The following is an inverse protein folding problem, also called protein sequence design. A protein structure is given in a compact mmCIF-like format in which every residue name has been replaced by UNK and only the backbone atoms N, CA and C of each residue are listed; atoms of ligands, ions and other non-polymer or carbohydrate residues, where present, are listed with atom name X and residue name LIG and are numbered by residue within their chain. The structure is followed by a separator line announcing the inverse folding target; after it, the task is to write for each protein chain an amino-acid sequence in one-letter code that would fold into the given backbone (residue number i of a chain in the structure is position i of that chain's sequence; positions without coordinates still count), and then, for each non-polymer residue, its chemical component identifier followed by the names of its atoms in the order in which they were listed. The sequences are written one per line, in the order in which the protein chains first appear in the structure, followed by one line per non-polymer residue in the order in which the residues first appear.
data_IF_326787346015
#
_entry.id   IF_326787346015
#
_cell.length_a   1.000
_cell.length_b   1.000
_cell.length_c   1.000
_cell.angle_alpha   90.00
_cell.angle_beta   90.00
_cell.angle_gamma   90.00
#
_symmetry.space_group_name_H-M   'P 1'
#
loop_
_entity.id
_entity.type
_entity.pdbx_description
1 polymer ?
#
# COMPACT_ATOMS: atom_id res chain seq x y z
N UNK A 1 2.27 0.98 -15.30
CA UNK A 1 3.01 0.16 -14.31
C UNK A 1 3.53 1.15 -13.70
N UNK A 2 3.30 0.79 -11.53
CA UNK A 2 4.03 1.67 -11.24
C UNK A 2 5.54 1.08 -11.12
N UNK A 3 6.15 2.33 -11.16
CA UNK A 3 7.69 2.20 -10.81
C UNK A 3 8.19 1.44 -9.60
N UNK A 4 9.55 0.68 -9.60
CA UNK A 4 9.73 -0.10 -8.48
C UNK A 4 10.09 0.57 -7.34
N UNK A 5 10.45 2.10 -7.31
CA UNK A 5 11.21 3.19 -6.40
C UNK A 5 9.80 3.33 -6.10
N UNK A 6 8.49 3.68 -6.68
CA UNK A 6 7.18 4.00 -6.07
C UNK A 6 6.59 2.84 -5.05
N UNK A 7 6.62 1.53 -5.29
CA UNK A 7 6.69 0.44 -4.36
C UNK A 7 7.10 0.65 -2.96
N UNK A 8 8.76 1.09 -3.11
CA UNK A 8 9.43 0.56 -1.81
C UNK A 8 8.62 1.98 -1.06
N UNK A 9 8.50 3.40 -1.58
CA UNK A 9 7.86 4.05 -0.70
C UNK A 9 6.68 4.45 -0.14
N UNK A 10 5.96 3.02 -1.14
CA UNK A 10 4.24 2.70 -0.73
C UNK A 10 4.26 2.43 0.65
N UNK A 11 5.50 1.00 0.13
CA UNK A 11 5.32 -0.12 1.26
C UNK A 11 6.34 0.66 2.81
N UNK A 12 7.33 0.98 2.68
CA UNK A 12 7.73 1.80 4.00
C UNK A 12 6.44 3.29 4.54
N UNK A 13 5.63 3.47 3.59
CA UNK A 13 4.79 4.64 4.14
C UNK A 13 3.51 3.75 5.17
N UNK A 14 3.24 2.23 4.59
CA UNK A 14 3.01 1.35 5.29
C UNK A 14 3.21 1.33 6.86
N UNK A 15 4.47 0.70 6.58
CA UNK A 15 5.40 1.06 8.05
C UNK A 15 4.98 1.87 8.94
N UNK A 16 5.46 3.18 8.31
CA UNK A 16 5.08 4.10 9.08
C UNK A 16 4.02 4.30 10.06
N UNK A 17 2.40 3.84 8.87
CA UNK A 17 1.73 4.01 9.38
C UNK A 17 1.13 3.22 10.39
N UNK A 18 2.01 2.05 10.43
CA UNK A 18 2.06 1.02 11.78
C UNK A 18 2.17 1.49 13.15
N UNK A 19 3.30 2.28 12.92
CA UNK A 19 4.01 3.68 14.37
C UNK A 19 3.40 4.69 14.27
N UNK A 20 2.27 5.11 13.44
CA UNK A 20 2.00 6.55 14.20
C UNK A 20 0.63 6.54 15.19
N UNK A 21 0.14 5.43 15.45
CA UNK A 21 -0.39 5.24 16.38
C UNK A 21 -0.06 5.88 17.96
N UNK A 22 1.08 5.24 18.29
CA UNK A 22 2.07 5.15 19.17
C UNK A 22 2.71 6.40 19.36
N UNK A 23 2.98 7.44 18.52
CA UNK A 23 3.45 8.44 18.65
C UNK A 23 3.01 9.11 19.72
N UNK A 24 1.94 8.95 20.50
CA UNK A 24 1.32 9.91 21.49
C UNK A 24 1.63 9.77 22.51
N UNK A 25 2.48 8.70 22.38
CA UNK A 25 3.32 7.85 23.90
C UNK A 25 4.71 8.79 24.21
N UNK A 26 4.21 9.54 25.25
CA UNK A 26 5.31 10.78 25.55
C UNK A 26 6.39 9.68 26.27
N UNK A 27 7.83 10.65 25.60
CA UNK A 27 9.30 10.00 25.39
C UNK A 27 9.42 8.44 25.49
N UNK A 28 7.99 7.99 24.83
CA UNK A 28 8.54 6.37 24.01
C UNK A 28 9.62 6.44 23.16
N UNK A 29 10.34 5.08 23.41
CA UNK A 29 11.33 4.40 22.43
C UNK A 29 10.81 4.92 20.89
N UNK A 30 9.28 3.86 20.55
CA UNK A 30 8.75 4.04 19.02
C UNK A 30 8.58 5.55 19.02
N UNK A 31 8.02 6.63 19.84
CA UNK A 31 7.97 8.08 19.24
C UNK A 31 9.21 8.87 19.10
N UNK A 32 10.53 8.78 19.95
CA UNK A 32 11.58 9.15 19.84
C UNK A 32 12.35 8.79 18.12
N UNK A 33 12.44 7.14 18.26
CA UNK A 33 12.61 6.42 16.73
C UNK A 33 11.82 7.33 15.59
N UNK A 34 10.11 7.60 15.74
CA UNK A 34 9.93 8.14 14.24
C UNK A 34 9.61 9.55 14.53
N UNK A 35 10.37 10.07 15.52
CA UNK A 35 10.49 11.78 14.84
C UNK A 35 11.69 12.20 14.48
N UNK A 36 12.98 11.02 15.14
CA UNK A 36 13.69 10.95 14.56
C UNK A 36 13.83 10.66 13.05
N UNK A 37 13.35 9.55 12.89
CA UNK A 37 13.31 9.18 11.40
C UNK A 37 12.57 10.35 10.16
N UNK A 38 11.53 10.77 11.00
CA UNK A 38 11.00 12.15 10.14
C UNK A 38 11.66 13.49 10.14
N UNK A 39 12.75 13.58 11.27
CA UNK A 39 13.66 15.00 11.15
C UNK A 39 14.74 14.31 10.05
N UNK A 40 15.17 13.16 10.18
CA UNK A 40 15.96 12.80 8.68
C UNK A 40 15.76 12.73 7.58
N UNK A 41 14.10 12.09 7.50
CA UNK A 41 13.28 12.23 5.89
C UNK A 41 13.39 13.98 5.61
N UNK A 42 12.77 14.73 6.84
CA UNK A 42 12.29 16.16 6.25
C UNK A 42 13.05 17.03 5.98
N UNK A 43 14.41 16.81 6.73
CA UNK A 43 16.14 17.00 6.88
C UNK A 43 16.53 17.07 5.04
N UNK A 44 16.34 16.03 4.75
CA UNK A 44 17.04 15.51 3.48
C UNK A 44 15.93 16.01 2.30
N UNK A 45 14.28 15.89 2.19
CA UNK A 45 13.56 16.57 1.25
C UNK A 45 13.87 18.10 1.39
N UNK A 46 14.15 18.98 2.38
CA UNK A 46 14.67 20.22 2.40
C UNK A 46 15.77 20.55 1.56
N UNK A 47 16.86 19.53 1.89
CA UNK A 47 18.56 19.84 1.10
C UNK A 47 17.87 19.35 -0.73
N UNK A 48 17.63 18.19 -0.89
CA UNK A 48 17.45 18.67 -2.34
C UNK A 48 16.55 19.66 -2.67
N UNK A 49 15.44 20.03 -1.95
CA UNK A 49 14.56 20.97 -2.76
C UNK A 49 15.58 22.44 -2.69
N UNK A 50 16.39 22.79 -1.94
CA UNK A 50 17.57 24.04 -1.58
C UNK A 50 18.89 23.98 -2.62
N UNK A 51 19.20 22.74 -2.72
CA UNK A 51 20.39 22.12 -3.60
C UNK A 51 20.58 23.15 -4.79
N UNK A 52 19.42 23.21 -5.93
CA UNK A 52 19.40 23.82 -6.96
C UNK A 52 19.48 25.52 -6.89
N UNK A 53 19.16 26.14 -5.76
CA UNK A 53 18.87 27.33 -5.33
C UNK A 53 19.81 28.08 -4.37
N UNK A 54 20.10 27.76 -3.54
CA UNK A 54 21.41 28.04 -2.54
C UNK A 54 22.39 27.84 -1.96
N UNK A 55 23.25 28.19 -1.25
CA UNK A 55 24.85 28.12 -1.40
C UNK A 55 24.75 26.98 -0.29
N UNK A 56 26.09 26.50 -0.85
CA UNK A 56 26.25 24.80 0.55
C UNK A 56 26.12 25.49 2.08
N UNK A 57 26.29 26.79 2.44
CA UNK A 57 26.35 27.45 3.52
C UNK A 57 24.86 26.95 4.10
N UNK A 58 24.01 28.08 3.01
CA UNK A 58 22.72 27.85 3.62
C UNK A 58 21.84 26.61 3.46
N UNK A 59 22.06 26.02 2.24
CA UNK A 59 22.39 24.13 2.66
C UNK A 59 22.16 23.63 4.22
N UNK A 60 23.27 23.54 4.35
CA UNK A 60 23.87 23.33 6.21
C UNK A 60 22.90 23.69 6.85
N UNK A 61 22.54 25.28 6.80
CA UNK A 61 21.53 25.82 8.45
C UNK A 61 20.22 24.74 7.50
N UNK A 62 19.83 25.39 6.49
CA UNK A 62 18.29 24.84 6.14
C UNK A 62 18.16 23.08 6.92
N UNK A 63 18.97 22.59 6.22
CA UNK A 63 18.95 20.69 6.98
C UNK A 63 19.50 20.81 8.07
N UNK A 64 20.75 21.30 8.87
CA UNK A 64 20.51 21.21 10.58
C UNK A 64 19.18 21.77 10.68
N UNK A 65 19.30 22.93 10.61
CA UNK A 65 17.31 23.33 11.13
C UNK A 65 16.70 23.02 11.02
N UNK A 66 15.93 22.23 9.67
CA UNK A 66 14.85 21.20 9.65
C UNK A 66 15.06 20.08 10.98
N UNK A 67 16.70 19.17 10.88
CA UNK A 67 16.80 17.87 11.75
C UNK A 67 16.58 18.25 13.07
N UNK A 68 17.00 19.28 13.53
CA UNK A 68 16.82 19.61 14.72
C UNK A 68 15.36 20.04 15.18
N UNK A 69 14.68 21.11 14.29
CA UNK A 69 13.25 21.14 14.43
C UNK A 69 12.49 20.63 14.52
N UNK A 70 12.27 19.61 13.62
CA UNK A 70 11.45 18.25 13.55
C UNK A 70 11.84 17.96 14.77
N UNK A 71 13.10 17.17 15.06
CA UNK A 71 12.97 16.20 16.02
C UNK A 71 13.04 16.79 17.75
N UNK A 72 13.05 17.62 17.57
CA UNK A 72 13.07 18.05 18.77
C UNK A 72 11.91 19.54 19.06
N UNK A 73 11.58 20.14 18.26
CA UNK A 73 10.28 21.30 18.32
C UNK A 73 9.23 20.29 17.74
N UNK A 74 9.44 19.69 16.98
CA UNK A 74 8.36 18.84 16.65
C UNK A 74 7.61 17.90 17.53
N UNK A 75 8.40 17.10 18.00
CA UNK A 75 7.87 15.98 19.33
C UNK A 75 7.69 16.54 20.40
N UNK A 76 7.80 17.96 20.71
CA UNK A 76 7.76 18.82 21.67
C UNK A 76 6.29 19.49 21.34
N UNK A 77 6.34 19.92 20.32
CA UNK A 77 4.78 20.38 19.93
C UNK A 77 3.90 19.24 19.86
N UNK A 78 3.93 17.88 19.47
CA UNK A 78 3.16 16.91 19.51
C UNK A 78 2.49 16.17 20.71
N UNK A 79 3.62 16.06 21.50
CA UNK A 79 3.32 15.85 22.70
C UNK A 79 3.13 16.55 23.39
N UNK A 80 2.61 18.19 23.51
CA UNK A 80 1.85 18.78 24.42
C UNK A 80 0.07 18.57 23.40
N UNK A 81 -0.17 18.07 22.49
CA UNK A 81 -1.32 18.50 22.20
C UNK A 81 -1.57 16.89 21.94
N UNK A 82 -0.82 15.83 22.17
CA UNK A 82 -0.95 14.44 22.37
C UNK A 82 -1.37 13.78 24.13
N UNK A 83 -2.53 13.04 24.01
CA UNK A 83 -2.65 11.94 25.12
C UNK A 83 -2.49 10.75 24.74
N UNK A 84 -2.47 9.91 25.73
CA UNK A 84 -2.08 8.59 25.56
C UNK A 84 -3.27 7.78 25.48
N UNK A 85 -3.83 7.14 24.17
CA UNK A 85 -5.30 6.73 23.75
C UNK A 85 -6.13 7.58 23.48
N UNK A 86 -5.77 9.27 23.75
CA UNK A 86 -6.55 9.75 23.06
C UNK A 86 -7.03 9.79 21.79
N UNK A 87 -7.19 10.65 20.99
CA UNK A 87 -7.65 10.95 19.55
C UNK A 87 -7.06 10.38 18.51
N UNK A 88 -5.66 10.27 18.55
CA UNK A 88 -4.47 9.67 17.80
C UNK A 88 -4.88 7.68 17.87
N UNK A 89 -5.51 7.14 18.51
CA UNK A 89 -6.24 5.82 18.93
C UNK A 89 -7.45 5.61 18.30
N UNK A 90 -8.23 6.73 16.65
CA UNK A 90 -9.20 6.58 16.01
C UNK A 90 -9.65 6.51 15.18
N UNK A 91 -10.08 5.97 14.12
CA UNK A 91 -10.58 6.11 12.75
C UNK A 91 -10.05 7.16 12.18
N UNK A 92 -10.65 7.86 12.69
CA UNK A 92 -10.69 9.42 11.96
C UNK A 92 -9.11 10.29 12.00
N UNK A 93 -8.64 9.63 13.11
CA UNK A 93 -7.11 10.25 12.48
C UNK A 93 -5.97 9.28 11.85
N UNK A 94 -6.93 8.00 10.97
CA UNK A 94 -6.14 7.24 10.61
C UNK A 94 -6.90 7.75 8.95
N UNK A 95 -7.97 8.09 8.97
CA UNK A 95 -8.44 8.93 7.72
C UNK A 95 -7.11 10.39 7.43
N UNK A 96 -6.88 11.10 8.23
CA UNK A 96 -6.09 12.01 7.96
C UNK A 96 -4.93 11.73 7.83
N UNK A 97 -4.26 11.06 8.70
CA UNK A 97 -2.77 10.15 8.08
C UNK A 97 -3.12 9.84 6.67
N UNK A 98 -4.37 9.17 6.04
CA UNK A 98 -4.31 8.44 5.03
C UNK A 98 -3.99 10.01 3.60
N UNK A 99 -4.87 11.18 4.14
CA UNK A 99 -5.10 11.94 3.24
C UNK A 99 -3.75 12.99 3.65
N UNK A 100 -3.23 13.46 4.54
CA UNK A 100 -2.37 13.92 4.85
C UNK A 100 -0.38 13.29 3.79
N UNK A 101 -0.59 11.70 3.86
CA UNK A 101 0.57 11.01 3.25
C UNK A 101 -0.15 11.29 1.48
N UNK A 102 -1.01 11.74 1.21
CA UNK A 102 -1.88 11.62 -0.21
C UNK A 102 -0.61 12.96 -1.05
N UNK A 103 -1.70 13.94 -0.05
CA UNK A 103 -0.77 15.34 0.03
C UNK A 103 0.73 15.11 0.16
N UNK A 104 1.41 14.42 0.57
CA UNK A 104 2.73 14.48 1.30
C UNK A 104 3.48 14.33 -0.18
N UNK A 105 3.00 12.95 -0.52
CA UNK A 105 3.73 12.20 -1.62
C UNK A 105 3.22 12.73 -3.29
N UNK A 106 1.95 13.82 -3.48
CA UNK A 106 1.77 14.69 -4.65
C UNK A 106 2.66 15.76 -4.79
N UNK A 107 2.27 16.58 -3.61
CA UNK A 107 2.97 17.23 -3.76
C UNK A 107 3.93 18.53 -3.25
N UNK A 108 4.75 17.42 -2.11
CA UNK A 108 5.77 17.24 -1.58
C UNK A 108 7.02 16.28 -2.39
N UNK A 109 6.61 15.30 -2.80
CA UNK A 109 7.38 14.31 -3.61
C UNK A 109 7.56 14.17 -5.15
N UNK A 110 6.13 14.48 -5.34
CA UNK A 110 6.27 14.74 -7.32
C UNK A 110 5.44 13.59 -7.56
N UNK A 111 5.20 12.30 -7.01
CA UNK A 111 4.37 11.17 -7.40
C UNK A 111 3.43 11.55 -8.05
N UNK A 112 2.72 10.49 -9.04
CA UNK A 112 2.04 10.60 -9.44
C UNK A 112 0.53 10.33 -8.68
N UNK A 113 -0.08 10.86 -9.51
CA UNK A 113 -1.67 10.94 -8.01
C UNK A 113 -1.85 9.61 -7.56
N UNK A 114 -2.47 8.09 -8.69
CA UNK A 114 -2.53 7.09 -8.00
C UNK A 114 -1.51 6.85 -6.91
N UNK A 115 -0.41 6.66 -6.97
CA UNK A 115 1.05 6.56 -6.00
C UNK A 115 1.02 6.83 -4.86
N UNK A 116 0.32 8.73 -4.93
CA UNK A 116 -0.15 9.03 -4.05
C UNK A 116 -0.84 8.62 -2.80
N UNK A 117 -2.24 8.63 -3.61
CA UNK A 117 -3.39 7.97 -2.76
C UNK A 117 -3.14 6.33 -2.32
N UNK A 118 -2.23 5.33 -2.77
CA UNK A 118 -1.95 3.96 -2.84
C UNK A 118 -1.08 4.39 -1.54
N UNK A 119 0.34 5.03 -1.22
CA UNK A 119 0.62 5.39 -0.25
C UNK A 119 0.27 5.67 0.78
N UNK A 120 -0.97 6.76 0.96
CA UNK A 120 -2.06 7.19 2.07
C UNK A 120 -2.79 5.91 1.91
N UNK A 121 -3.26 5.12 1.41
CA UNK A 121 -4.12 3.74 1.61
C UNK A 121 -2.99 2.80 2.45
N UNK A 122 -1.88 2.58 1.95
CA UNK A 122 -0.74 1.88 2.67
C UNK A 122 -0.76 2.23 4.43
N UNK A 123 -0.49 3.82 4.45
CA UNK A 123 -0.41 4.41 5.91
C UNK A 123 -1.79 3.79 6.50
N UNK A 124 -2.91 4.11 6.19
CA UNK A 124 -3.98 3.83 7.01
C UNK A 124 -4.22 2.42 7.41
N UNK A 125 -3.69 1.61 6.32
CA UNK A 125 -4.05 -0.11 6.56
C UNK A 125 -2.75 -0.05 7.38
N UNK A 126 -1.65 0.38 7.37
CA UNK A 126 -1.01 0.24 8.96
C UNK A 126 -1.42 0.35 10.43
N UNK A 127 -1.98 1.68 10.01
CA UNK A 127 -2.67 2.36 10.87
C UNK A 127 -3.36 1.47 11.71
N UNK A 128 -4.24 1.08 11.23
CA UNK A 128 -5.72 0.04 11.14
C UNK A 128 -5.34 -1.02 11.68
N UNK A 129 -4.55 -1.84 11.41
CA UNK A 129 -3.51 -3.42 11.66
C UNK A 129 -2.89 -2.76 13.13
N UNK A 130 -2.28 -1.89 13.49
CA UNK A 130 -2.10 -1.29 14.64
C UNK A 130 -2.92 -1.38 15.57
N UNK A 131 -4.55 -0.88 15.61
CA UNK A 131 -5.53 -0.64 16.65
C UNK A 131 -6.23 -2.05 16.64
N UNK A 132 -6.09 -2.76 15.59
CA UNK A 132 -6.84 -3.92 15.33
C UNK A 132 -5.65 -5.01 16.64
N UNK A 133 -4.29 -4.98 16.55
CA UNK A 133 -3.54 -5.84 17.19
C UNK A 133 -4.05 -5.07 18.80
N UNK A 134 -3.55 -3.99 18.98
CA UNK A 134 -3.69 -2.98 20.73
C UNK A 134 -5.55 -3.72 21.03
N UNK A 135 -6.46 -3.47 20.04
CA UNK A 135 -7.73 -4.51 20.61
C UNK A 135 -7.43 -6.02 20.66
N UNK A 136 -7.09 -6.47 20.33
CA UNK A 136 -6.54 -7.74 20.64
C UNK A 136 -5.67 -8.19 21.52
N UNK A 137 -4.59 -7.52 21.68
CA UNK A 137 -4.17 -7.53 23.02
C UNK A 137 -4.82 -6.57 24.21
N UNK A 138 -5.88 -6.08 23.92
CA UNK A 138 -6.57 -5.82 25.43
C UNK A 138 -7.34 -7.01 25.71
N UNK A 139 -7.39 -7.85 25.00
CA UNK A 139 -8.49 -9.35 25.30
C UNK A 139 -7.07 -10.51 26.34
N UNK A 140 -7.10 -10.08 27.34
CA UNK A 140 -6.20 -11.39 28.08
C UNK A 140 -6.51 -12.89 28.01
N UNK A 141 -6.21 -13.30 26.92
CA UNK A 141 -7.10 -14.53 26.32
C UNK A 141 -6.49 -16.07 27.43
N UNK A 142 -5.01 -15.15 28.43
CA UNK A 142 -4.67 -17.00 29.30
C UNK A 142 -5.49 -16.53 30.69
N UNK A 143 -5.77 -15.60 30.86
CA UNK A 143 -6.27 -15.14 32.39
C UNK A 143 -7.87 -14.95 32.22
N UNK A 144 -8.60 -15.21 30.88
CA UNK A 144 -10.37 -14.84 30.80
C UNK A 144 -10.69 -13.67 31.10
N UNK A 145 -9.85 -12.29 31.45
CA UNK A 145 -9.98 -11.07 31.58
C UNK A 145 -10.04 -10.40 30.76
N UNK A 146 -11.30 -9.46 30.81
CA UNK A 146 -11.30 -8.48 29.39
C UNK A 146 -10.47 -7.13 30.22
N UNK A 147 -9.93 -6.42 29.93
CA UNK A 147 -8.87 -5.35 30.36
C UNK A 147 -9.73 -4.20 30.11
N UNK A 148 -9.50 -3.25 31.14
CA UNK A 148 -10.06 -1.76 31.30
C UNK A 148 -10.31 -1.04 29.85
N UNK A 149 -9.26 -1.44 29.06
CA UNK A 149 -8.51 -0.75 27.90
C UNK A 149 -9.44 -1.39 26.37
N UNK A 150 -10.29 -2.35 26.89
CA UNK A 150 -11.33 -2.64 25.97
C UNK A 150 -12.36 -1.93 25.10
N UNK A 151 -12.41 -1.92 23.81
CA UNK A 151 -13.29 -1.23 23.19
C UNK A 151 -12.58 0.37 23.09
N UNK A 152 -11.12 0.83 24.09
CA UNK A 152 -10.95 2.14 23.66
C UNK A 152 -9.57 1.95 22.55
N UNK A 153 -9.30 1.57 21.79
CA UNK A 153 -8.43 1.53 20.62
C UNK A 153 -8.89 1.48 19.42
N UNK A 154 -10.12 0.85 19.19
CA UNK A 154 -10.55 0.72 17.86
C UNK A 154 -12.38 1.90 17.84
N UNK A 155 -12.04 3.08 18.19
CA UNK A 155 -12.97 3.89 18.19
C UNK A 155 -13.02 4.94 17.35
N UNK A 156 -13.99 5.01 16.67
CA UNK A 156 -14.30 6.14 15.36
C UNK A 156 -13.90 7.72 15.98
N UNK A 157 -14.53 7.81 17.03
CA UNK A 157 -13.47 9.03 18.15
C UNK A 157 -13.97 9.22 19.32
N UNK A 158 -13.32 9.93 19.96
CA UNK A 158 -13.13 9.66 21.25
C UNK A 158 -14.05 10.73 22.08
N UNK A 159 -15.32 10.12 22.57
CA UNK A 159 -16.85 10.88 22.89
C UNK A 159 -16.08 11.43 23.95
N UNK A 160 -14.88 11.72 25.02
CA UNK A 160 -14.69 12.31 25.98
C UNK A 160 -14.70 13.28 25.23
N UNK A 161 -14.09 13.54 24.38
CA UNK A 161 -12.89 14.97 23.99
C UNK A 161 -13.44 15.47 22.27
N UNK A 162 -14.96 15.77 22.66
CA UNK A 162 -15.31 16.23 21.28
C UNK A 162 -14.60 17.46 20.63
N UNK A 163 -13.71 18.32 21.41
CA UNK A 163 -13.09 19.44 20.59
C UNK A 163 -11.79 18.88 19.74
N UNK A 164 -11.27 18.13 20.61
CA UNK A 164 -9.86 17.40 20.09
C UNK A 164 -10.27 16.38 19.07
N UNK A 165 -11.54 16.18 18.61
CA UNK A 165 -12.10 15.18 18.04
C UNK A 165 -12.91 15.57 16.71
N UNK A 166 -13.12 17.02 17.02
CA UNK A 166 -13.72 17.85 15.93
C UNK A 166 -12.11 18.80 15.27
N UNK A 167 -11.33 18.62 16.03
CA UNK A 167 -10.22 19.19 15.17
C UNK A 167 -9.63 18.09 14.60
N UNK A 168 -9.57 17.18 15.00
CA UNK A 168 -9.00 15.97 13.68
C UNK A 168 -9.54 15.94 12.65
N UNK A 169 -11.16 15.73 13.42
CA UNK A 169 -11.79 16.05 11.77
C UNK A 169 -11.71 17.03 11.02
N UNK A 170 -12.12 17.89 11.39
CA UNK A 170 -11.81 19.08 10.70
C UNK A 170 -10.55 19.35 9.92
N UNK A 171 -9.32 18.99 10.40
CA UNK A 171 -7.67 18.96 9.59
C UNK A 171 -8.14 17.47 8.68
N UNK A 172 -8.74 16.05 8.73
CA UNK A 172 -9.06 15.39 7.96
C UNK A 172 -9.69 15.93 7.01
N UNK A 173 -10.85 16.90 7.22
CA UNK A 173 -11.41 17.68 5.40
C UNK A 173 -10.54 18.31 5.02
N UNK A 174 -9.75 19.62 5.66
CA UNK A 174 -9.04 19.93 5.10
C UNK A 174 -8.03 19.63 4.11
N UNK A 175 -7.25 18.26 4.94
CA UNK A 175 -6.53 17.74 4.26
C UNK A 175 -6.73 16.64 2.82
N UNK A 176 -8.38 16.81 3.05
CA UNK A 176 -8.99 15.57 2.00
C UNK A 176 -9.04 17.01 0.81
N UNK A 177 -9.61 18.02 1.22
CA UNK A 177 -9.83 19.13 0.16
C UNK A 177 -8.35 19.04 -0.98
N UNK A 178 -7.82 18.85 0.08
CA UNK A 178 -5.81 19.35 -0.96
C UNK A 178 -5.47 17.72 -1.18
N UNK A 179 -6.39 16.85 -1.18
CA UNK A 179 -5.53 15.55 -1.68
C UNK A 179 -5.91 15.77 -3.81
N UNK A 180 -4.86 15.76 -4.32
CA UNK A 180 -4.92 14.97 -5.88
C UNK A 180 -6.58 14.39 -6.14
N UNK A 181 -6.97 14.49 -7.20
CA UNK A 181 -8.00 13.77 -8.02
C UNK A 181 -7.68 12.12 -7.53
N UNK A 182 -8.97 11.99 -7.23
CA UNK A 182 -8.82 10.60 -6.85
C UNK A 182 -9.30 9.25 -7.71
N UNK A 183 -9.69 9.62 -8.79
CA UNK A 183 -9.92 9.04 -10.19
C UNK A 183 -9.39 8.20 -10.72
N UNK A 184 -7.89 8.28 -11.10
CA UNK A 184 -6.84 7.33 -11.56
C UNK A 184 -6.71 6.35 -10.60
N UNK A 185 -6.69 6.39 -9.51
CA UNK A 185 -6.79 5.46 -8.02
C UNK A 185 -7.91 5.25 -7.96
N UNK A 186 -9.72 5.10 -8.00
CA UNK A 186 -10.59 4.71 -8.26
C UNK A 186 -10.60 4.06 -9.37
N UNK A 187 -10.42 4.50 -10.35
CA UNK A 187 -10.38 3.59 -11.87
C UNK A 187 -9.20 2.31 -11.76
N UNK A 188 -7.98 2.77 -10.95
CA UNK A 188 -6.66 1.69 -10.91
C UNK A 188 -7.49 0.39 -9.88
N UNK A 189 -8.18 0.75 -9.04
CA UNK A 189 -8.28 -0.14 -8.12
C UNK A 189 -9.63 -1.14 -8.50
N UNK A 190 -10.71 -0.30 -9.28
CA UNK A 190 -11.93 -1.16 -9.89
C UNK A 190 -11.43 -1.56 -11.42
N UNK A 191 -10.34 -1.74 -11.84
CA UNK A 191 -9.73 -2.14 -13.21
C UNK A 191 -9.54 -3.44 -13.00
N UNK A 192 -10.42 -4.57 -13.88
CA UNK A 192 -10.55 -5.80 -14.22
C UNK A 192 -9.00 -6.06 -14.41
N UNK A 193 -8.38 -5.72 -15.27
CA UNK A 193 -7.06 -5.72 -15.46
C UNK A 193 -6.01 -5.79 -14.87
N UNK A 194 -5.79 -4.62 -13.60
CA UNK A 194 -4.92 -5.10 -12.53
C UNK A 194 -5.21 -6.15 -11.49
N UNK A 195 -6.54 -6.36 -11.54
CA UNK A 195 -6.97 -7.69 -10.42
C UNK A 195 -6.21 -8.79 -11.28
N UNK A 196 -6.71 -8.99 -12.58
CA UNK A 196 -6.01 -10.36 -13.60
C UNK A 196 -4.80 -10.10 -13.37
N UNK A 197 -3.84 -8.89 -13.61
CA UNK A 197 -2.43 -8.89 -13.75
C UNK A 197 -2.18 -9.37 -11.89
N UNK A 198 -2.51 -8.85 -11.11
CA UNK A 198 -2.07 -9.28 -9.90
C UNK A 198 -2.57 -10.75 -9.74
N UNK A 199 -3.35 -11.27 -9.85
CA UNK A 199 -3.48 -12.84 -9.84
C UNK A 199 -2.59 -13.26 -10.13
N UNK A 200 -2.47 -13.18 -11.90
CA UNK A 200 -1.13 -14.40 -12.47
C UNK A 200 0.07 -14.01 -11.21
N UNK A 201 0.44 -13.06 -10.84
CA UNK A 201 1.54 -12.80 -10.07
C UNK A 201 1.60 -13.15 -8.79
N UNK A 202 0.21 -13.20 -8.13
CA UNK A 202 0.56 -13.78 -6.83
C UNK A 202 1.46 -15.27 -6.77
N UNK A 203 0.93 -16.09 -7.22
CA UNK A 203 1.74 -17.38 -7.41
C UNK A 203 2.73 -17.57 -8.44
N UNK A 204 4.04 -18.21 -8.27
CA UNK A 204 4.84 -18.62 -9.39
C UNK A 204 4.24 -19.57 -10.43
N UNK A 205 4.47 -18.80 -11.70
CA UNK A 205 3.69 -19.53 -12.75
C UNK A 205 4.54 -20.86 -12.71
N UNK A 206 3.95 -21.97 -13.19
CA UNK A 206 4.25 -23.36 -13.57
C UNK A 206 5.32 -24.19 -12.76
N UNK A 207 5.05 -23.56 -11.08
CA UNK A 207 5.86 -24.05 -9.95
C UNK A 207 7.25 -23.87 -9.67
N UNK A 208 7.63 -23.15 -10.91
CA UNK A 208 9.00 -22.91 -10.25
C UNK A 208 9.34 -21.25 -9.33
N UNK A 209 9.28 -21.91 -7.88
CA UNK A 209 10.13 -20.83 -6.90
C UNK A 209 11.06 -20.33 -6.57
N UNK A 210 11.57 -19.10 -6.79
CA UNK A 210 12.72 -18.68 -6.80
C UNK A 210 13.42 -19.10 -7.89
N UNK A 211 12.93 -19.50 -9.32
CA UNK A 211 13.37 -20.09 -10.50
C UNK A 211 14.09 -21.54 -10.56
N UNK A 212 14.11 -21.90 -9.27
CA UNK A 212 14.02 -23.58 -8.96
C UNK A 212 13.26 -24.38 -9.25
N UNK A 213 12.77 -25.09 -10.57
CA UNK A 213 12.22 -26.30 -11.19
C UNK A 213 12.14 -27.64 -10.20
N UNK A 214 11.07 -27.76 -8.93
CA UNK A 214 10.98 -28.48 -8.41
C UNK A 214 10.68 -29.31 -8.84
N UNK A 215 9.78 -30.21 -10.20
CA UNK A 215 9.59 -30.90 -10.88
C UNK A 215 11.01 -31.37 -11.09
N UNK A 216 12.10 -30.86 -11.67
CA UNK A 216 12.89 -31.13 -12.15
C UNK A 216 13.98 -31.91 -11.06
N UNK A 217 14.01 -31.20 -9.81
CA UNK A 217 15.14 -31.59 -8.62
C UNK A 217 14.17 -33.17 -8.02
N UNK A 218 13.03 -32.79 -7.94
CA UNK A 218 12.35 -34.14 -7.72
C UNK A 218 12.66 -35.52 -8.52
N UNK A 219 13.02 -35.11 -9.90
CA UNK A 219 13.52 -36.12 -11.33
C UNK A 219 14.66 -36.41 -10.97
N UNK A 220 15.61 -35.85 -10.45
CA UNK A 220 16.56 -35.95 -10.61
C UNK A 220 17.34 -36.35 -9.01
N UNK A 221 16.46 -36.29 -7.96
CA UNK A 221 16.46 -37.22 -6.64
C UNK A 221 15.46 -38.29 -6.37
N UNK A 222 15.56 -39.00 -7.66
CA UNK A 222 14.19 -40.43 -8.15
C UNK A 222 13.17 -40.16 -7.70
N UNK A 223 12.61 -39.34 -6.80
CA UNK A 223 11.39 -39.01 -5.73
C UNK A 223 10.14 -39.03 -7.07
N UNK A 224 10.37 -40.17 -7.59
CA UNK A 224 8.43 -40.01 -8.77
C UNK A 224 8.47 -39.49 -8.91
N UNK A 225 7.78 -38.73 -10.75
CA UNK A 225 6.99 -37.71 -11.19
C UNK A 225 5.65 -37.46 -9.87
N UNK A 226 5.58 -36.43 -9.67
CA UNK A 226 3.98 -35.55 -8.69
C UNK A 226 2.95 -35.93 -9.71
N UNK A 227 1.93 -36.74 -8.99
CA UNK A 227 1.07 -36.97 -9.39
C UNK A 227 0.67 -35.88 -10.48
N UNK A 228 0.00 -35.94 -11.57
CA UNK A 228 -0.16 -34.79 -12.83
C UNK A 228 -1.51 -34.34 -11.67
N UNK A 229 -1.91 -32.88 -11.69
CA UNK A 229 -2.97 -32.53 -11.03
C UNK A 229 -3.96 -32.99 -12.04
N UNK A 230 -4.69 -33.82 -11.60
CA UNK A 230 -6.09 -34.55 -12.83
C UNK A 230 -6.41 -32.83 -12.65
N UNK A 231 -6.92 -32.37 -13.79
CA UNK A 231 -7.96 -30.71 -13.91
C UNK A 231 -9.45 -31.95 -13.57
N UNK A 232 -9.30 -31.15 -11.78
CA UNK A 232 -10.84 -31.68 -11.11
C UNK A 232 -11.64 -30.28 -12.52
N UNK A 233 -12.36 -30.88 -13.67
CA UNK A 233 -13.09 -30.61 -14.50
C UNK A 233 -14.58 -30.93 -13.90
N UNK A 234 -14.61 -30.10 -13.03
CA UNK A 234 -16.55 -29.90 -12.45
C UNK A 234 -17.41 -29.81 -14.01
N UNK A 235 -17.66 -31.88 -14.12
CA UNK A 235 -18.56 -31.23 -15.15
C UNK A 235 -19.21 -30.84 -15.83
N UNK A 236 -18.44 -30.79 -17.25
CA UNK A 236 -19.31 -29.79 -18.67
C UNK A 236 -19.40 -30.79 -19.05
N UNK A 237 -20.54 -31.15 -19.70
CA UNK A 237 -21.27 -32.33 -20.52
C UNK A 237 -20.69 -32.52 -21.82
N UNK A 238 -20.49 -33.71 -22.07
CA UNK A 238 -19.78 -34.42 -23.46
C UNK A 238 -20.62 -33.74 -24.58
N UNK A 239 -20.28 -32.32 -25.17
CA UNK A 239 -20.66 -32.37 -26.31
C UNK A 239 -20.44 -33.38 -27.55
N UNK A 240 -20.62 -33.85 -27.81
CA UNK A 240 -20.86 -35.17 -28.86
C UNK A 240 -20.07 -34.46 -30.30
N UNK A 241 -18.91 -34.96 -30.93
CA UNK A 241 -17.97 -34.58 -31.72
C UNK A 241 -18.74 -33.99 -33.06
N UNK A 242 -19.33 -33.53 -33.53
CA UNK A 242 -20.12 -33.19 -34.83
C UNK A 242 -18.72 -33.54 -35.87
N UNK A 243 -20.11 -34.69 -36.90
CA UNK A 243 -19.06 -35.15 -38.11
C UNK A 243 -18.05 -33.88 -38.54
N UNK A 244 -17.70 -34.61 -39.23
CA UNK A 244 -16.52 -34.13 -39.85
C UNK A 244 -17.26 -33.84 -41.51
N UNK A 245 -16.95 -32.53 -41.80
CA UNK A 245 -17.38 -32.26 -43.05
C UNK A 245 -16.42 -32.44 -44.40
N UNK A 246 -16.69 -33.22 -44.69
CA UNK A 246 -15.96 -33.91 -46.34
C UNK A 246 -15.87 -31.99 -47.05
N UNK A 247 -14.70 -32.14 -47.23
CA UNK A 247 -14.15 -30.74 -48.23
C UNK A 247 -14.27 -31.12 -49.72
N UNK A 248 -15.07 -30.84 -50.88
CA UNK A 248 -15.12 -31.43 -51.83
C UNK A 248 -14.46 -31.13 -52.84
N UNK A 249 -13.10 -31.75 -53.62
CA UNK A 249 -12.07 -31.35 -54.38
C UNK A 249 -12.47 -30.46 -54.91
N UNK A 250 -11.63 -29.28 -55.33
CA UNK A 250 -11.92 -28.18 -56.53
C UNK A 250 -10.94 -28.80 -57.77
N UNK A 251 -11.75 -28.91 -58.90
CA UNK A 251 -11.35 -29.60 -59.83
C UNK A 251 -10.60 -28.04 -60.74
N UNK A 252 -9.93 -28.37 -61.10
CA UNK A 252 -8.71 -27.26 -61.98
C UNK A 252 -9.75 -26.72 -63.42
N UNK A 253 -10.17 -25.42 -63.72
CA UNK A 253 -10.79 -25.18 -64.80
C UNK A 253 -9.52 -24.57 -65.89
N UNK A 254 -9.93 -25.57 -67.33
CA UNK A 254 -9.09 -24.73 -68.28
C UNK A 254 -8.43 -23.52 -68.34
N UNK A 255 -7.64 -22.68 -68.31
CA UNK A 255 -7.58 -21.21 -68.82
C UNK A 255 -8.07 -21.50 -70.52
N UNK A 256 -8.79 -20.09 -71.20
CA UNK A 256 -8.91 -19.87 -71.98
C UNK A 256 -8.17 -18.61 -72.59
N UNK A 257 -6.79 -19.26 -73.71
CA UNK A 257 -6.54 -17.95 -74.06
C UNK A 257 -7.34 -17.16 -75.25
N UNK A 258 -7.11 -15.82 -74.78
CA UNK A 258 -7.62 -14.85 -75.49
C UNK A 258 -6.03 -14.18 -76.48
N UNK A 259 -6.05 -14.70 -78.10
CA UNK A 259 -5.74 -14.06 -78.97
C UNK A 259 -5.84 -12.72 -79.29
N UNK A 260 -5.08 -11.94 -78.95
CA UNK A 260 -5.27 -10.44 -79.76
C UNK A 260 -5.14 -10.60 -81.49
N UNK A 261 -6.40 -9.17 -82.06
CA UNK A 261 -5.90 -8.93 -83.39
C UNK A 261 -6.10 -7.38 -82.80
#
# INVERSE_FOLDING_TARGET
MIAPESLVAVTLAGVVGSVLPDIDLKDSRPSRALFAGLAVFFSFCVLFVTAPKYSIAEMWIAWLGTLVGVRYLGQKVFSKFSYHRGIWHSIVAGLFFWFLTAVIFRHLLGFHEGVAWLGGGFVFIGYMTHLILDEIYSVDVHETRIKASFGTALKFYDSKRLGESALVAGLAVVTFMITPPAKVFVDGVTSQQLWAGLHSRLLPQHGHWFGIDIQQQRSALGLGKAPVATDITTGSISQRPASATVTPAVVPVPEVSKKTD
#
